data_IF_310884358826
#
_entry.id   IF_310884358826
#
_cell.length_a   1.000
_cell.length_b   1.000
_cell.length_c   1.000
_cell.angle_alpha   90.00
_cell.angle_beta   90.00
_cell.angle_gamma   90.00
#
_symmetry.space_group_name_H-M   'P 1'
#
loop_
_entity.id
_entity.type
_entity.pdbx_description
1 polymer ?
#
# COMPACT_ATOMS: atom_id res chain seq x y z
N UNK A 1 -31.44 -43.84 -37.03
CA UNK A 1 -31.03 -44.67 -36.09
C UNK A 1 -29.60 -44.61 -35.89
N UNK A 2 -29.37 -43.20 -34.53
CA UNK A 2 -29.10 -43.69 -33.01
C UNK A 2 -28.28 -45.11 -32.67
N UNK A 3 -26.87 -44.17 -32.79
CA UNK A 3 -26.00 -45.06 -31.77
C UNK A 3 -25.00 -43.82 -31.39
N UNK A 4 -25.62 -43.12 -30.09
CA UNK A 4 -25.25 -43.97 -28.84
C UNK A 4 -23.82 -44.76 -28.44
N UNK A 5 -23.12 -44.30 -27.75
CA UNK A 5 -22.34 -43.42 -26.87
C UNK A 5 -20.50 -44.11 -26.79
N UNK A 6 -20.22 -43.02 -26.33
CA UNK A 6 -19.47 -43.31 -25.29
C UNK A 6 -17.65 -42.26 -25.20
N UNK A 7 -17.31 -41.39 -24.83
CA UNK A 7 -15.91 -41.31 -24.53
C UNK A 7 -15.66 -39.72 -25.11
N UNK A 8 -15.25 -38.80 -25.29
CA UNK A 8 -15.17 -37.97 -23.59
C UNK A 8 -14.98 -37.38 -23.39
N UNK A 9 -15.61 -36.47 -22.01
CA UNK A 9 -15.26 -34.72 -21.49
C UNK A 9 -14.57 -34.51 -21.83
N UNK A 10 -14.42 -33.27 -22.87
CA UNK A 10 -13.26 -31.99 -22.94
C UNK A 10 -14.25 -30.71 -22.67
N UNK A 11 -13.94 -29.61 -21.81
CA UNK A 11 -14.23 -28.23 -21.78
C UNK A 11 -15.95 -28.04 -21.89
N UNK A 12 -16.33 -28.20 -20.32
CA UNK A 12 -17.13 -27.03 -19.32
C UNK A 12 -16.85 -25.89 -19.70
N UNK A 13 -17.58 -24.70 -19.34
CA UNK A 13 -16.70 -23.45 -18.73
C UNK A 13 -16.42 -22.19 -19.66
N UNK A 14 -16.90 -22.43 -19.94
CA UNK A 14 -15.74 -20.43 -20.65
C UNK A 14 -17.06 -19.40 -20.31
N UNK A 15 -17.37 -19.54 -18.69
CA UNK A 15 -17.85 -18.37 -18.33
C UNK A 15 -17.72 -18.68 -16.46
N UNK A 16 -16.56 -17.73 -16.45
CA UNK A 16 -16.15 -16.88 -15.08
C UNK A 16 -15.01 -16.57 -14.98
N UNK A 17 -14.05 -15.37 -15.52
CA UNK A 17 -12.74 -15.17 -14.79
C UNK A 17 -13.12 -13.72 -14.55
N UNK A 18 -14.15 -13.51 -12.68
CA UNK A 18 -14.25 -11.98 -12.77
C UNK A 18 -14.57 -12.66 -11.18
N UNK A 19 -14.99 -13.52 -10.75
CA UNK A 19 -14.95 -13.37 -8.93
C UNK A 19 -13.82 -13.94 -7.96
N UNK A 20 -12.22 -13.72 -9.05
CA UNK A 20 -11.19 -14.32 -8.23
C UNK A 20 -10.40 -12.96 -7.63
N UNK A 21 -10.89 -11.82 -8.51
CA UNK A 21 -10.66 -10.60 -8.15
C UNK A 21 -11.17 -9.81 -6.91
N UNK A 22 -11.99 -10.23 -6.54
CA UNK A 22 -12.61 -9.81 -5.17
C UNK A 22 -12.52 -10.52 -3.73
N UNK A 23 -11.53 -11.53 -3.72
CA UNK A 23 -10.66 -12.33 -2.90
C UNK A 23 -9.49 -11.72 -2.14
N UNK A 24 -8.99 -10.98 -2.99
CA UNK A 24 -7.94 -10.46 -2.64
C UNK A 24 -7.37 -9.02 -2.38
N UNK A 25 -9.13 -8.60 -1.67
CA UNK A 25 -9.51 -7.40 -1.15
C UNK A 25 -9.86 -8.02 0.54
N UNK A 26 -9.23 -8.32 0.58
CA UNK A 26 -9.17 -9.51 2.14
C UNK A 26 -8.24 -8.80 3.15
N UNK A 27 -6.85 -9.41 2.08
CA UNK A 27 -5.59 -9.05 2.66
C UNK A 27 -5.49 -7.41 2.92
N UNK A 28 -5.44 -6.75 4.12
CA UNK A 28 -5.47 -5.55 4.37
C UNK A 28 -3.91 -5.07 3.75
N UNK A 29 -3.44 -4.38 2.38
CA UNK A 29 -2.75 -3.75 2.29
C UNK A 29 -1.08 -3.20 3.31
N UNK A 30 0.27 -3.09 3.94
CA UNK A 30 0.54 -2.52 4.35
C UNK A 30 1.72 -1.51 3.82
N UNK A 31 1.55 -0.29 4.37
CA UNK A 31 2.32 0.75 3.57
C UNK A 31 3.16 1.54 4.97
N UNK A 32 4.10 1.34 4.67
CA UNK A 32 5.56 2.41 5.19
C UNK A 32 5.79 3.41 4.77
N UNK A 33 5.29 4.02 5.59
CA UNK A 33 5.53 5.74 5.22
C UNK A 33 7.15 5.73 6.06
N UNK A 34 7.97 6.50 5.38
CA UNK A 34 9.47 7.00 5.60
C UNK A 34 10.42 8.24 5.71
N UNK A 35 9.98 9.42 6.60
CA UNK A 35 10.08 10.55 6.47
C UNK A 35 11.16 11.12 7.62
N UNK A 36 12.72 10.88 7.49
CA UNK A 36 13.42 11.76 8.86
C UNK A 36 13.32 13.17 9.26
N UNK A 37 12.79 13.81 8.21
CA UNK A 37 12.92 15.15 8.92
C UNK A 37 11.32 15.62 9.29
N UNK A 38 10.47 15.40 8.98
CA UNK A 38 8.88 15.39 9.72
C UNK A 38 8.42 14.69 10.48
N UNK A 39 7.24 14.90 11.48
CA UNK A 39 6.84 14.21 12.25
C UNK A 39 6.25 12.89 12.05
N UNK A 40 6.02 12.21 12.65
CA UNK A 40 4.77 10.49 11.68
C UNK A 40 3.61 11.41 11.61
N UNK A 41 3.22 11.86 12.74
CA UNK A 41 1.95 12.81 12.80
C UNK A 41 1.05 13.33 11.48
N UNK A 42 2.24 14.45 11.04
CA UNK A 42 1.85 15.04 9.42
C UNK A 42 1.53 14.16 8.50
N UNK A 43 2.17 12.70 8.42
CA UNK A 43 1.49 11.70 7.36
C UNK A 43 0.07 10.89 7.18
N UNK A 44 -1.07 11.67 7.69
CA UNK A 44 -1.98 10.62 7.06
C UNK A 44 -3.03 11.68 6.07
N UNK A 45 -4.24 11.14 6.15
CA UNK A 45 -5.07 11.62 4.73
C UNK A 45 -5.60 13.18 5.17
N UNK A 46 -5.96 13.93 6.44
CA UNK A 46 -6.30 14.91 6.85
C UNK A 46 -4.88 16.41 6.96
N UNK A 47 -3.87 15.83 6.86
CA UNK A 47 -2.74 16.56 6.92
C UNK A 47 -3.07 17.78 6.28
N UNK A 48 -2.46 19.18 6.76
CA UNK A 48 -2.77 20.50 6.21
C UNK A 48 -1.41 20.70 5.19
N UNK A 49 -0.34 19.52 5.31
CA UNK A 49 0.87 19.56 3.96
C UNK A 49 0.05 18.96 2.87
N UNK A 50 1.17 19.53 1.56
CA UNK A 50 0.46 19.15 0.21
C UNK A 50 1.19 17.89 -0.17
N UNK A 51 2.05 17.41 0.14
CA UNK A 51 2.59 16.01 0.39
C UNK A 51 1.83 15.05 0.86
N UNK A 52 1.65 14.60 1.95
CA UNK A 52 0.50 13.56 2.93
C UNK A 52 -0.61 13.74 1.76
N UNK A 53 -1.35 14.70 1.55
CA UNK A 53 -2.65 14.93 1.30
C UNK A 53 -2.61 14.31 -0.30
N UNK A 54 -1.21 14.63 -1.40
CA UNK A 54 -1.67 14.25 -2.62
C UNK A 54 -1.36 12.68 -3.00
N UNK A 55 -0.26 12.21 -1.69
CA UNK A 55 -0.07 10.67 -1.55
C UNK A 55 -1.40 10.22 -1.21
N UNK A 56 -1.93 10.61 -0.18
CA UNK A 56 -3.09 10.04 0.13
C UNK A 56 -4.56 9.97 -1.09
N UNK A 57 -4.37 11.02 -1.74
CA UNK A 57 -5.23 11.49 -3.14
C UNK A 57 -5.36 10.15 -3.89
N UNK A 58 -4.01 9.63 -4.36
CA UNK A 58 -3.38 8.79 -5.69
C UNK A 58 -3.68 7.79 -4.57
N UNK A 59 -3.41 7.33 -3.61
CA UNK A 59 -3.71 6.03 -2.90
C UNK A 59 -5.38 5.66 -3.48
N UNK A 60 -6.40 6.62 -2.76
CA UNK A 60 -7.36 6.41 -2.71
C UNK A 60 -8.11 6.40 -4.09
N UNK A 61 -7.60 7.32 -5.40
CA UNK A 61 -7.38 6.65 -6.55
C UNK A 61 -7.26 5.69 -7.43
N UNK A 62 -6.43 4.72 -6.82
CA UNK A 62 -6.03 3.25 -6.78
C UNK A 62 -6.86 2.22 -6.04
N UNK A 63 -8.22 3.07 -5.45
CA UNK A 63 -8.83 2.13 -4.48
C UNK A 63 -7.92 1.29 -2.87
N UNK A 64 -6.88 2.07 -2.80
CA UNK A 64 -6.17 1.92 -1.50
C UNK A 64 -6.33 3.00 -0.69
N UNK A 65 -7.98 2.83 0.72
CA UNK A 65 -8.34 3.53 1.20
C UNK A 65 -7.67 3.07 2.69
N UNK A 66 -6.87 4.23 3.31
CA UNK A 66 -6.38 3.80 4.73
C UNK A 66 -7.28 3.46 5.80
N UNK A 67 -7.58 2.45 6.35
CA UNK A 67 -8.50 1.89 7.41
C UNK A 67 -9.56 0.95 7.28
N UNK A 68 -9.51 0.50 5.84
CA UNK A 68 -10.08 -0.27 5.28
C UNK A 68 -9.90 -1.58 4.57
N UNK A 69 -8.46 -0.95 3.37
CA UNK A 69 -7.87 -2.41 2.56
C UNK A 69 -6.60 -1.60 2.50
N UNK A 70 -6.32 -0.86 2.99
CA UNK A 70 -4.83 -0.46 3.84
C UNK A 70 -4.47 0.01 5.02
N UNK A 71 -3.45 -0.80 5.40
CA UNK A 71 -2.63 0.02 7.07
C UNK A 71 -1.51 1.01 6.53
N UNK A 72 -1.65 2.03 6.75
CA UNK A 72 -0.67 3.15 7.03
C UNK A 72 0.38 3.01 7.84
N UNK A 73 1.57 3.24 8.09
CA UNK A 73 2.46 2.73 9.08
C UNK A 73 3.40 3.74 9.02
N UNK A 74 3.49 5.17 9.75
CA UNK A 74 4.04 6.19 9.31
C UNK A 74 5.70 6.51 10.05
N UNK A 75 7.06 6.71 9.85
CA UNK A 75 7.38 6.65 10.65
C UNK A 75 8.59 8.35 10.21
N UNK A 76 8.54 8.87 11.56
CA UNK A 76 9.08 9.83 11.11
C UNK A 76 10.32 10.51 11.91
N UNK A 77 10.86 11.58 12.28
CA UNK A 77 12.18 12.12 13.41
C UNK A 77 11.92 11.64 14.02
N UNK A 78 11.02 11.55 15.04
CA UNK A 78 11.09 10.47 16.20
C UNK A 78 11.57 9.41 16.85
N UNK A 79 11.38 8.39 15.31
CA UNK A 79 11.53 6.88 15.36
C UNK A 79 13.24 6.92 14.94
N UNK A 80 13.78 8.14 13.93
CA UNK A 80 15.13 8.08 13.77
C UNK A 80 16.40 8.37 14.46
N UNK A 81 16.02 7.80 15.62
CA UNK A 81 16.85 8.31 16.89
C UNK A 81 18.27 7.20 16.70
N UNK A 82 18.10 6.26 16.29
CA UNK A 82 19.43 5.25 16.00
C UNK A 82 20.25 5.70 14.77
N UNK A 83 19.44 6.79 13.65
CA UNK A 83 19.97 6.59 12.83
C UNK A 83 19.07 5.99 11.45
N UNK A 84 19.31 6.05 10.74
CA UNK A 84 18.56 5.91 9.24
C UNK A 84 18.66 4.67 8.91
N UNK A 85 19.90 3.92 9.00
CA UNK A 85 20.06 2.07 9.05
C UNK A 85 19.35 1.40 9.89
N UNK A 86 19.32 1.72 11.53
CA UNK A 86 18.52 0.92 12.10
C UNK A 86 17.50 1.29 12.02
N UNK A 87 16.58 2.31 11.60
CA UNK A 87 14.99 2.38 11.39
C UNK A 87 14.42 1.61 9.82
N UNK A 88 15.89 1.87 8.88
CA UNK A 88 15.32 1.14 7.63
C UNK A 88 15.05 -0.54 8.12
N UNK A 89 16.29 -0.75 8.71
CA UNK A 89 16.36 -2.40 9.14
C UNK A 89 14.93 -2.36 10.21
N UNK A 90 14.37 -1.55 11.10
CA UNK A 90 12.81 -1.79 11.46
C UNK A 90 11.67 -1.97 10.95
N UNK A 91 11.85 -0.85 9.96
CA UNK A 91 11.03 -1.12 8.59
C UNK A 91 10.94 -2.04 8.19
N UNK A 92 11.88 -2.62 7.79
CA UNK A 92 12.06 -4.00 7.03
C UNK A 92 11.69 -5.46 8.02
N UNK A 93 11.92 -4.75 9.44
CA UNK A 93 11.57 -6.34 10.11
C UNK A 93 10.02 -6.22 10.22
N UNK A 94 9.55 -5.04 10.40
CA UNK A 94 7.96 -5.20 9.98
C UNK A 94 7.39 -5.78 9.01
N UNK A 95 7.87 -6.04 7.63
CA UNK A 95 7.19 -6.94 6.63
C UNK A 95 6.39 -5.93 6.00
N UNK A 96 6.01 -4.77 5.80
CA UNK A 96 5.38 -4.19 4.62
C UNK A 96 5.21 -4.61 3.70
N UNK A 97 4.21 -5.01 2.61
CA UNK A 97 3.67 -4.68 1.07
C UNK A 97 3.90 -3.96 0.38
N UNK A 98 4.36 -2.69 0.74
CA UNK A 98 5.20 -1.68 0.55
C UNK A 98 5.95 -0.85 1.02
N UNK A 99 6.80 -0.21 0.94
CA UNK A 99 7.51 1.25 1.86
C UNK A 99 7.49 1.89 0.48
N UNK A 100 7.60 3.00 0.70
CA UNK A 100 8.30 4.42 0.61
C UNK A 100 9.14 5.58 1.50
N UNK A 101 10.01 6.12 0.89
CA UNK A 101 10.94 7.10 1.49
C UNK A 101 10.16 8.21 0.74
N UNK A 102 10.07 9.13 1.91
CA UNK A 102 9.62 10.54 0.91
C UNK A 102 10.88 11.72 1.64
N UNK A 103 11.88 12.16 1.10
CA UNK A 103 12.60 12.66 1.31
C UNK A 103 12.25 13.79 0.51
N UNK A 104 11.98 14.65 1.48
CA UNK A 104 11.88 16.46 1.35
C UNK A 104 13.01 17.12 1.41
N UNK A 105 13.58 17.45 -0.13
CA UNK A 105 14.82 18.11 -0.28
C UNK A 105 14.22 19.52 0.74
N UNK A 106 14.96 20.18 1.92
CA UNK A 106 14.68 21.60 2.57
C UNK A 106 14.82 22.52 1.89
N UNK A 107 13.65 22.86 0.52
CA UNK A 107 13.94 24.42 -0.18
C UNK A 107 13.98 25.41 1.46
N UNK A 108 15.27 25.45 1.53
CA UNK A 108 15.56 26.49 2.75
C UNK A 108 14.69 27.95 2.27
N UNK A 109 13.91 28.24 2.58
CA UNK A 109 13.00 29.54 2.14
C UNK A 109 13.29 30.21 3.51
N UNK A 110 14.82 30.85 3.71
CA UNK A 110 14.97 31.96 4.46
C UNK A 110 14.08 33.04 4.19
N UNK A 111 13.64 33.78 5.33
CA UNK A 111 12.85 35.04 5.52
C UNK A 111 14.15 35.63 6.29
#
# INVERSE_FOLDING_TARGET
>A
MRRRAFLGAVCGAVALPRLAAAAESAKKNRLAIFVPSEPSADWHELSGKRYPRALFAELRRLGQIEGQNLKVESYGREQNTSGLEALATEIVSSNPDAFSSVVLAHSSSKN
#
